data_IF_303873894292
#
_entry.id   IF_303873894292
#
_cell.length_a   1.000
_cell.length_b   1.000
_cell.length_c   1.000
_cell.angle_alpha   90.00
_cell.angle_beta   90.00
_cell.angle_gamma   90.00
#
_symmetry.space_group_name_H-M   'P 1'
#
loop_
_entity.id
_entity.type
_entity.pdbx_description
1 polymer ?
#
# COMPACT_ATOMS: atom_id res chain seq x y z
N UNK A 1 -4.86 6.12 3.45
CA UNK A 1 -5.48 4.75 2.37
C UNK A 1 -3.90 4.26 1.53
N UNK A 2 -3.18 3.97 1.96
CA UNK A 2 -1.73 3.79 1.79
C UNK A 2 -1.57 2.80 0.40
N UNK A 3 -2.41 1.89 0.24
CA UNK A 3 -2.13 0.99 -0.95
C UNK A 3 -3.07 1.64 -2.14
N UNK A 4 -2.47 1.33 -3.08
CA UNK A 4 -2.78 1.81 -4.23
C UNK A 4 -3.85 0.87 -5.12
N UNK A 5 -4.93 1.54 -5.27
CA UNK A 5 -6.53 0.81 -6.31
C UNK A 5 -5.38 -0.05 -7.47
N UNK A 6 -6.31 -1.06 -7.94
CA UNK A 6 -5.40 -1.86 -9.19
C UNK A 6 -5.24 -0.86 -10.12
N UNK A 7 -5.95 0.60 -10.82
CA UNK A 7 -5.95 1.12 -11.43
C UNK A 7 -4.67 2.29 -11.26
N UNK A 8 -4.13 2.64 -9.80
CA UNK A 8 -3.23 3.29 -9.15
C UNK A 8 -2.14 2.75 -9.14
N UNK A 9 -2.45 0.77 -9.49
CA UNK A 9 -1.00 0.03 -9.67
C UNK A 9 -0.64 0.03 -11.43
N UNK A 10 -1.56 0.25 -12.10
CA UNK A 10 -1.78 0.13 -13.34
C UNK A 10 -0.88 1.19 -13.91
N UNK A 11 -1.12 2.74 -13.17
CA UNK A 11 -0.46 4.05 -13.53
C UNK A 11 1.12 3.82 -13.26
N UNK A 12 1.01 3.44 -12.03
CA UNK A 12 2.80 3.60 -11.39
C UNK A 12 3.23 2.26 -12.63
N UNK A 13 2.73 1.42 -12.87
CA UNK A 13 3.43 0.63 -13.74
C UNK A 13 4.00 0.94 -15.38
N UNK A 14 3.08 1.62 -15.54
CA UNK A 14 3.29 2.65 -16.92
C UNK A 14 4.31 3.94 -16.75
N UNK A 15 3.95 4.74 -15.59
CA UNK A 15 4.73 6.01 -15.04
C UNK A 15 6.73 5.06 -15.22
N UNK A 16 6.72 3.84 -14.41
CA UNK A 16 7.72 3.44 -14.23
C UNK A 16 8.89 2.53 -15.78
N UNK A 17 7.80 1.98 -16.70
CA UNK A 17 7.69 1.62 -17.98
C UNK A 17 8.68 2.95 -18.62
N UNK A 18 7.91 4.25 -18.36
CA UNK A 18 7.93 5.66 -19.13
C UNK A 18 9.86 6.11 -18.95
N UNK A 19 9.78 5.90 -17.59
CA UNK A 19 11.25 6.05 -16.72
C UNK A 19 12.36 5.34 -16.89
N UNK A 20 11.81 3.96 -18.05
CA UNK A 20 12.95 3.21 -17.85
C UNK A 20 13.37 3.62 -19.68
N UNK A 21 12.50 4.02 -20.22
CA UNK A 21 12.40 4.26 -21.79
C UNK A 21 12.03 3.45 -22.27
N UNK A 22 10.80 2.46 -21.92
CA UNK A 22 10.21 1.67 -22.50
C UNK A 22 8.80 2.59 -23.21
N UNK A 23 8.31 2.06 -24.20
CA UNK A 23 7.34 2.40 -24.92
C UNK A 23 6.42 2.01 -24.33
N UNK A 24 5.20 2.42 -23.84
CA UNK A 24 4.25 2.09 -22.58
C UNK A 24 2.72 2.37 -23.70
N UNK A 25 1.78 1.69 -23.42
CA UNK A 25 0.65 1.64 -24.34
C UNK A 25 -0.65 2.90 -23.69
N UNK A 26 -0.02 3.69 -22.43
CA UNK A 26 -0.79 4.31 -22.01
C UNK A 26 -0.32 5.73 -21.21
N UNK A 27 -0.80 6.99 -21.10
CA UNK A 27 -0.45 7.63 -20.71
C UNK A 27 -0.51 7.56 -19.26
N UNK A 28 0.57 7.58 -18.28
CA UNK A 28 0.04 7.49 -16.82
C UNK A 28 -0.38 9.29 -15.99
N UNK A 29 -0.01 10.08 -16.80
CA UNK A 29 -0.99 11.03 -16.51
C UNK A 29 -2.14 11.37 -16.71
N UNK A 30 -2.89 10.44 -17.49
CA UNK A 30 -4.04 10.88 -18.10
C UNK A 30 -5.39 11.41 -16.94
N UNK A 31 -6.04 11.89 -17.37
CA UNK A 31 -7.41 12.14 -16.03
C UNK A 31 -8.15 11.08 -15.36
N UNK A 32 -8.10 10.97 -14.11
CA UNK A 32 -9.27 10.05 -13.88
C UNK A 32 -9.99 10.20 -13.99
N UNK A 33 -11.02 8.79 -14.42
CA UNK A 33 -12.35 8.69 -14.37
C UNK A 33 -13.34 9.42 -13.48
N UNK A 34 -13.74 10.61 -14.06
CA UNK A 34 -14.97 11.19 -13.11
C UNK A 34 -15.82 9.93 -11.60
N UNK A 35 -15.14 10.12 -10.01
CA UNK A 35 -15.98 9.92 -9.31
C UNK A 35 -17.61 10.11 -9.08
N UNK A 36 -18.24 9.73 -8.61
CA UNK A 36 -19.57 10.31 -8.12
C UNK A 36 -18.98 10.71 -7.25
N UNK A 37 -19.92 12.17 -6.74
CA UNK A 37 -19.63 13.23 -5.34
C UNK A 37 -19.88 12.60 -4.23
N UNK A 38 -19.42 11.92 -3.45
CA UNK A 38 -19.42 11.56 -2.03
C UNK A 38 -19.59 12.59 -0.90
N UNK A 39 -21.36 12.59 -0.50
CA UNK A 39 -21.48 13.25 0.69
C UNK A 39 -20.62 13.25 1.76
N UNK A 40 -20.54 14.62 2.04
CA UNK A 40 -19.56 15.00 3.73
C UNK A 40 -20.09 13.64 4.65
N UNK A 41 -21.54 13.49 4.71
CA UNK A 41 -21.88 12.49 5.86
C UNK A 41 -21.56 10.99 6.06
N UNK A 42 -21.69 10.54 4.24
CA UNK A 42 -20.67 8.99 4.05
C UNK A 42 -19.10 8.93 4.36
N UNK A 43 -18.38 10.34 3.62
CA UNK A 43 -16.85 10.60 4.55
C UNK A 43 -17.09 10.36 6.02
N UNK A 44 -17.60 11.35 6.63
CA UNK A 44 -17.46 10.97 8.15
C UNK A 44 -17.67 9.95 8.65
N UNK A 45 -18.86 9.01 8.10
CA UNK A 45 -19.16 7.54 8.57
C UNK A 45 -18.08 6.41 8.67
N UNK A 46 -17.19 6.71 7.10
CA UNK A 46 -15.93 6.10 6.86
C UNK A 46 -15.12 6.30 7.92
N UNK A 47 -14.87 7.44 7.77
CA UNK A 47 -13.80 7.74 9.18
C UNK A 47 -13.71 7.07 10.43
N UNK A 48 -15.07 7.62 10.91
CA UNK A 48 -15.58 7.05 12.32
C UNK A 48 -15.78 5.64 12.45
N UNK A 49 -15.25 4.88 11.52
CA UNK A 49 -16.08 3.34 11.28
C UNK A 49 -14.31 3.15 11.23
N UNK A 50 -13.38 3.58 10.30
CA UNK A 50 -11.87 3.42 9.94
C UNK A 50 -10.86 3.54 11.71
N UNK A 51 -11.67 4.49 12.29
CA UNK A 51 -10.97 4.98 13.29
C UNK A 51 -11.12 3.94 15.05
N UNK A 52 -12.53 3.84 14.65
CA UNK A 52 -13.34 2.52 15.42
C UNK A 52 -12.27 1.34 15.17
N UNK A 53 -11.72 0.89 13.90
CA UNK A 53 -11.44 -0.48 13.81
C UNK A 53 -10.12 -0.71 13.28
N UNK A 54 -9.32 0.47 13.10
CA UNK A 54 -7.87 0.03 13.02
C UNK A 54 -6.84 1.51 13.67
N UNK A 55 -7.56 2.82 14.05
CA UNK A 55 -6.82 3.55 14.57
C UNK A 55 -6.85 3.31 16.27
N UNK A 56 -8.04 3.56 17.23
CA UNK A 56 -8.26 3.21 18.40
C UNK A 56 -7.34 2.14 18.91
N UNK A 57 -7.44 0.95 18.39
CA UNK A 57 -6.71 -0.41 18.95
C UNK A 57 -5.28 -0.13 19.21
N UNK A 58 -4.68 0.93 17.93
CA UNK A 58 -3.06 1.36 17.31
C UNK A 58 -3.08 1.95 18.19
N UNK A 59 -3.61 3.19 18.88
CA UNK A 59 -2.90 3.73 19.84
C UNK A 59 -3.44 3.40 21.43
N UNK A 60 -4.14 2.24 21.68
CA UNK A 60 -4.11 1.54 23.05
C UNK A 60 -3.03 1.08 23.28
N UNK A 61 -2.65 0.28 21.91
CA UNK A 61 -1.04 -0.32 21.87
C UNK A 61 -0.10 0.27 22.21
N UNK A 62 0.26 1.83 21.68
CA UNK A 62 1.22 2.76 21.42
C UNK A 62 0.86 3.17 23.31
N UNK A 63 0.03 3.43 24.18
CA UNK A 63 -0.16 3.65 25.22
C UNK A 63 0.53 2.93 26.35
N UNK A 64 0.33 1.32 25.79
CA UNK A 64 0.89 0.62 26.51
C UNK A 64 2.43 0.19 26.20
N UNK A 65 2.68 0.71 25.52
CA UNK A 65 4.07 0.08 25.08
C UNK A 65 4.22 -0.83 23.80
N UNK A 66 3.17 -1.24 23.34
CA UNK A 66 3.32 -2.41 22.83
C UNK A 66 3.56 -2.10 21.10
N UNK A 67 4.28 -2.32 20.69
CA UNK A 67 4.74 -2.56 19.12
C UNK A 67 4.20 -3.22 17.97
N UNK A 68 3.97 -3.06 16.85
CA UNK A 68 2.81 -3.75 15.72
C UNK A 68 3.93 -5.23 16.01
N UNK A 69 5.23 -5.43 16.10
CA UNK A 69 5.62 -6.54 16.15
C UNK A 69 5.69 -7.56 17.16
N UNK A 70 5.33 -7.32 18.22
CA UNK A 70 5.16 -7.89 19.83
C UNK A 70 4.29 -9.08 19.73
N UNK A 71 3.67 -9.21 18.87
CA UNK A 71 2.50 -10.61 18.37
C UNK A 71 3.10 -11.44 16.95
N UNK A 72 3.52 -10.64 16.12
CA UNK A 72 4.20 -11.25 14.85
C UNK A 72 5.39 -12.25 15.28
N UNK A 73 5.27 -13.23 14.73
CA UNK A 73 6.32 -14.46 14.38
C UNK A 73 7.03 -13.91 13.27
N UNK A 74 8.20 -13.90 13.12
CA UNK A 74 8.98 -13.85 12.11
C UNK A 74 8.58 -15.22 11.36
N UNK A 75 9.01 -15.17 9.86
CA UNK A 75 8.50 -16.06 8.72
C UNK A 75 9.93 -17.59 9.23
N UNK A 76 10.88 -16.58 9.49
CA UNK A 76 12.49 -17.42 9.50
C UNK A 76 13.27 -16.68 9.77
N UNK A 77 14.09 -16.87 9.93
CA UNK A 77 15.98 -16.29 9.24
C UNK A 77 16.25 -16.39 7.72
N UNK A 78 16.64 -15.16 7.11
CA UNK A 78 17.07 -15.37 5.86
C UNK A 78 18.83 -14.82 5.98
N UNK A 79 19.59 -15.84 5.56
CA UNK A 79 20.88 -15.25 5.22
C UNK A 79 21.06 -14.28 4.09
N UNK A 80 21.62 -13.46 4.53
CA UNK A 80 22.10 -12.72 3.22
C UNK A 80 22.40 -13.41 1.83
N UNK A 81 22.76 -14.36 1.93
CA UNK A 81 23.08 -15.40 0.80
C UNK A 81 21.66 -15.96 0.31
N UNK A 82 20.99 -15.83 1.42
CA UNK A 82 19.19 -17.18 0.66
C UNK A 82 18.70 -15.92 -0.18
N UNK A 83 19.35 -14.10 0.57
CA UNK A 83 18.52 -13.20 -0.19
C UNK A 83 19.14 -13.11 -1.77
N UNK A 84 20.43 -13.69 -1.77
CA UNK A 84 20.71 -12.73 -2.94
C UNK A 84 20.77 -14.10 -3.90
N UNK A 85 20.97 -15.34 -3.85
CA UNK A 85 20.31 -16.52 -4.50
C UNK A 85 19.15 -16.20 -5.05
N UNK A 86 17.94 -15.96 -3.75
CA UNK A 86 16.62 -16.01 -4.26
C UNK A 86 16.21 -14.66 -5.67
N UNK A 87 16.79 -14.29 -5.58
CA UNK A 87 16.92 -12.48 -6.40
C UNK A 87 17.82 -12.92 -7.91
N UNK A 88 18.46 -14.06 -7.46
CA UNK A 88 18.98 -14.04 -8.84
C UNK A 88 18.54 -15.39 -9.41
N UNK A 89 17.50 -15.90 -8.93
CA UNK A 89 17.03 -17.20 -9.19
C UNK A 89 15.59 -16.42 -10.25
N UNK A 90 15.20 -15.20 -10.10
CA UNK A 90 13.95 -14.28 -10.25
C UNK A 90 14.47 -13.26 -11.56
N UNK A 91 15.92 -12.91 -12.22
CA UNK A 91 16.32 -12.12 -13.26
C UNK A 91 16.43 -13.21 -14.37
#
# INVERSE_FOLDING_TARGET
RLHLSPEGHTRVALRAGQALGLRVPADPDQPWPPLPPRGTLDVRRDDVHWAREYLVPWIGRRLRGESSGDHVTAKGTLSPDDIKTRIASVA
#
